data_IF_059000174021
#
_entry.id   IF_059000174021
#
_cell.length_a   1.000
_cell.length_b   1.000
_cell.length_c   1.000
_cell.angle_alpha   90.00
_cell.angle_beta   90.00
_cell.angle_gamma   90.00
#
_symmetry.space_group_name_H-M   'P 1'
#
loop_
_entity.id
_entity.type
_entity.pdbx_description
1 polymer ?
#
# COMPACT_ATOMS: atom_id res chain seq x y z
N UNK A 1 25.03 -41.94 10.07
CA UNK A 1 26.67 -40.79 9.73
C UNK A 1 25.55 -39.73 8.84
N UNK A 2 25.85 -38.61 9.11
CA UNK A 2 25.50 -37.33 8.39
C UNK A 2 26.86 -37.19 7.80
N UNK A 3 26.48 -37.42 6.19
CA UNK A 3 27.73 -37.51 5.48
C UNK A 3 28.20 -35.98 5.05
N UNK A 4 29.27 -35.84 5.58
CA UNK A 4 29.46 -33.67 5.59
C UNK A 4 29.28 -33.19 4.53
N UNK A 5 29.41 -34.20 3.06
CA UNK A 5 29.14 -33.54 1.60
C UNK A 5 27.67 -33.17 2.10
N UNK A 6 26.92 -33.22 2.65
CA UNK A 6 25.17 -32.96 2.69
C UNK A 6 25.60 -31.35 3.17
N UNK A 7 26.18 -31.11 4.19
CA UNK A 7 26.46 -30.34 4.87
C UNK A 7 27.35 -29.24 4.44
N UNK A 8 28.24 -29.74 3.53
CA UNK A 8 28.77 -28.57 2.66
C UNK A 8 27.80 -27.60 1.53
N UNK A 9 27.02 -28.54 1.40
CA UNK A 9 25.74 -28.24 -0.16
C UNK A 9 24.63 -27.57 0.74
N UNK A 10 24.44 -28.07 1.91
CA UNK A 10 23.46 -26.91 2.42
C UNK A 10 24.11 -25.74 3.18
N UNK A 11 25.44 -25.78 3.31
CA UNK A 11 25.74 -24.35 3.67
C UNK A 11 26.19 -23.70 2.39
N UNK A 12 26.14 -23.87 1.16
CA UNK A 12 26.29 -23.17 -0.16
C UNK A 12 24.85 -22.98 -0.90
N UNK A 13 23.60 -24.00 -0.59
CA UNK A 13 22.38 -23.32 -0.82
C UNK A 13 21.90 -22.23 0.01
N UNK A 14 22.55 -22.29 1.56
CA UNK A 14 22.09 -20.98 2.39
C UNK A 14 22.24 -19.92 1.91
N UNK A 15 23.69 -19.60 1.37
CA UNK A 15 24.40 -18.71 1.31
C UNK A 15 23.64 -17.82 -0.63
N UNK A 16 23.61 -18.58 -1.15
CA UNK A 16 22.88 -18.92 -2.64
C UNK A 16 21.26 -18.16 -2.13
N UNK A 17 20.34 -18.53 -1.27
CA UNK A 17 19.07 -18.81 -0.95
C UNK A 17 19.52 -16.92 -0.27
N UNK A 18 20.60 -16.51 0.79
CA UNK A 18 20.62 -15.06 1.46
C UNK A 18 20.79 -14.25 0.12
N UNK A 19 21.56 -14.57 -0.88
CA UNK A 19 21.67 -13.62 -1.92
C UNK A 19 20.80 -13.77 -2.84
N UNK A 20 19.65 -14.42 -3.18
CA UNK A 20 18.85 -14.03 -3.92
C UNK A 20 17.80 -13.20 -2.92
N UNK A 21 17.55 -13.39 -1.60
CA UNK A 21 16.58 -12.47 -0.70
C UNK A 21 17.59 -11.15 -1.18
N UNK A 22 18.29 -11.28 -1.12
CA UNK A 22 19.49 -9.72 -1.20
C UNK A 22 18.82 -9.20 -2.17
N UNK A 23 19.25 -9.41 -3.12
CA UNK A 23 18.89 -9.48 -4.73
C UNK A 23 17.21 -8.85 -5.46
N UNK A 24 16.78 -9.12 -4.44
CA UNK A 24 15.01 -9.50 -4.36
C UNK A 24 14.87 -7.73 -3.27
N UNK A 25 15.25 -7.78 -1.98
CA UNK A 25 14.81 -6.67 -1.61
C UNK A 25 15.67 -5.43 -2.45
N UNK A 26 17.06 -5.03 -2.79
CA UNK A 26 17.57 -4.18 -3.43
C UNK A 26 17.02 -3.66 -5.15
N UNK A 27 16.03 -5.04 -5.53
CA UNK A 27 15.00 -4.90 -6.92
C UNK A 27 13.95 -3.62 -6.36
N UNK A 28 13.73 -4.33 -5.14
CA UNK A 28 12.05 -4.00 -4.43
C UNK A 28 12.30 -2.43 -4.13
N UNK A 29 13.54 -2.11 -3.60
CA UNK A 29 13.71 -0.73 -2.93
C UNK A 29 13.65 0.48 -4.21
N UNK A 30 13.84 -0.17 -5.95
CA UNK A 30 14.06 0.46 -7.00
C UNK A 30 13.31 0.61 -7.84
N UNK A 31 11.89 -0.64 -7.10
CA UNK A 31 10.41 -0.48 -7.83
C UNK A 31 9.88 0.58 -7.31
N UNK A 32 9.11 1.44 -8.51
CA UNK A 32 8.35 2.73 -8.29
C UNK A 32 7.84 2.39 -7.41
N UNK A 33 6.61 3.52 -6.41
CA UNK A 33 6.12 3.26 -5.86
C UNK A 33 4.79 2.61 -6.25
N UNK A 34 3.80 1.67 -5.60
CA UNK A 34 2.78 1.00 -6.01
C UNK A 34 1.95 2.44 -6.23
N UNK A 35 0.82 2.04 -7.58
CA UNK A 35 -0.24 2.77 -8.37
C UNK A 35 -1.39 2.44 -7.59
N UNK A 36 -1.60 2.58 -6.21
CA UNK A 36 -2.36 2.90 -5.26
C UNK A 36 -2.88 4.57 -4.85
N UNK A 37 -4.43 3.66 -4.59
CA UNK A 37 -5.27 5.81 -4.40
C UNK A 37 -4.65 6.23 -3.41
N UNK A 38 -4.23 5.44 -2.32
CA UNK A 38 -3.41 6.16 -0.84
C UNK A 38 -2.17 6.50 -1.33
N UNK A 39 -1.30 6.42 -2.36
CA UNK A 39 0.09 6.95 -2.58
C UNK A 39 -0.18 8.16 -3.87
N UNK A 40 -1.31 7.98 -4.36
CA UNK A 40 -1.81 9.20 -5.18
C UNK A 40 -2.56 10.16 -4.78
N UNK A 41 -3.09 10.12 -3.73
CA UNK A 41 -3.96 10.99 -3.56
C UNK A 41 -3.95 11.54 -1.98
N UNK A 42 -3.78 12.95 -1.69
CA UNK A 42 -3.36 13.86 -0.45
C UNK A 42 -4.36 13.51 0.82
N UNK A 43 -3.41 13.42 2.18
CA UNK A 43 -4.61 12.95 2.95
C UNK A 43 -5.64 13.93 3.32
N UNK A 44 -6.64 13.18 3.86
CA UNK A 44 -8.33 14.27 4.03
C UNK A 44 -8.65 14.41 2.01
N UNK A 45 -8.22 13.72 1.29
CA UNK A 45 -8.87 14.13 0.23
C UNK A 45 -10.06 13.63 0.06
N UNK A 46 -10.99 14.72 -0.72
CA UNK A 46 -12.52 14.89 -0.67
C UNK A 46 -13.18 15.61 0.93
N UNK A 47 -12.11 16.49 1.29
CA UNK A 47 -12.88 16.66 2.42
C UNK A 47 -12.31 18.58 2.43
N UNK A 48 -12.96 19.13 3.48
CA UNK A 48 -12.44 20.58 3.47
C UNK A 48 -10.97 20.73 4.01
N UNK A 49 -10.31 19.89 4.96
CA UNK A 49 -9.02 19.50 5.77
C UNK A 49 -7.60 19.39 4.29
N UNK A 50 -8.47 18.96 3.41
CA UNK A 50 -7.32 18.89 1.78
C UNK A 50 -6.53 19.71 1.58
N UNK A 51 -5.22 19.80 1.96
CA UNK A 51 -4.26 20.99 1.63
C UNK A 51 -4.35 21.10 0.53
N UNK A 52 -4.91 20.66 -0.76
CA UNK A 52 -5.25 20.79 -2.42
C UNK A 52 -6.36 21.12 -2.47
N UNK A 53 -6.62 22.12 -2.75
CA UNK A 53 -7.86 22.83 -3.03
C UNK A 53 -8.95 22.19 -4.14
N UNK A 54 -8.50 22.04 -5.22
CA UNK A 54 -9.06 21.47 -6.22
C UNK A 54 -9.37 20.06 -5.41
N UNK A 55 -8.85 19.16 -5.09
CA UNK A 55 -8.88 17.63 -4.25
C UNK A 55 -10.11 17.84 -3.50
N UNK A 56 -10.65 18.48 -2.40
CA UNK A 56 -11.90 19.30 -2.01
C UNK A 56 -12.91 18.20 -2.44
N UNK A 57 -12.91 18.45 -3.53
CA UNK A 57 -14.29 18.26 -4.38
C UNK A 57 -14.36 16.89 -5.16
N UNK A 58 -15.00 15.90 -4.46
CA UNK A 58 -14.68 14.60 -5.27
C UNK A 58 -15.40 14.22 -6.92
N UNK A 59 -15.01 13.90 -7.98
CA UNK A 59 -15.35 13.53 -9.20
C UNK A 59 -17.00 13.33 -8.94
N UNK A 60 -17.28 13.69 -10.12
CA UNK A 60 -18.89 13.58 -10.48
C UNK A 60 -19.25 12.30 -10.49
N UNK A 61 -19.70 11.66 -9.58
CA UNK A 61 -20.32 9.97 -9.36
C UNK A 61 -19.58 9.12 -8.56
N UNK A 62 -18.51 10.09 -7.93
CA UNK A 62 -18.08 9.28 -6.41
C UNK A 62 -18.77 9.43 -5.64
N UNK A 63 -19.88 8.82 -5.21
CA UNK A 63 -21.12 8.81 -4.01
C UNK A 63 -20.07 8.55 -2.69
N UNK A 64 -20.15 10.33 -1.94
CA UNK A 64 -19.83 10.75 -0.69
C UNK A 64 -20.44 9.50 0.49
N UNK A 65 -20.00 8.05 0.60
CA UNK A 65 -20.13 7.02 1.67
C UNK A 65 -20.83 8.02 3.04
N UNK A 66 -20.10 9.65 3.21
CA UNK A 66 -20.52 10.47 4.42
C UNK A 66 -21.77 11.22 3.56
N UNK A 67 -21.59 11.61 2.77
CA UNK A 67 -22.96 12.80 2.76
C UNK A 67 -24.08 11.60 2.53
N UNK A 68 -24.42 10.54 1.73
CA UNK A 68 -25.48 9.47 2.31
C UNK A 68 -25.59 9.34 3.58
N UNK A 69 -24.95 9.19 4.60
CA UNK A 69 -24.70 9.07 5.60
C UNK A 69 -25.38 10.05 6.58
N UNK A 70 -24.50 11.37 6.20
CA UNK A 70 -24.69 12.49 7.35
C UNK A 70 -26.35 13.05 6.76
N UNK A 71 -26.91 12.96 5.36
CA UNK A 71 -28.07 13.22 4.89
C UNK A 71 -29.16 12.36 5.54
N UNK A 72 -28.75 11.27 6.05
CA UNK A 72 -29.69 10.11 6.71
C UNK A 72 -30.13 10.44 8.17
N UNK A 73 -28.46 10.79 8.39
CA UNK A 73 -28.54 10.94 10.41
C UNK A 73 -29.42 12.67 10.17
N UNK A 74 -28.97 13.53 9.47
CA UNK A 74 -30.24 14.96 9.51
C UNK A 74 -31.28 14.47 9.29
N UNK A 75 -31.81 13.91 8.56
CA UNK A 75 -33.24 13.75 8.14
C UNK A 75 -33.78 12.79 9.26
N UNK A 76 -33.45 11.67 9.87
CA UNK A 76 -34.08 10.83 10.95
C UNK A 76 -34.00 11.68 12.40
N UNK A 77 -33.50 13.30 12.27
CA UNK A 77 -33.89 13.55 13.41
C UNK A 77 -35.13 14.99 13.56
N UNK A 78 -35.64 14.35 12.20
CA UNK A 78 -37.58 15.49 12.40
C UNK A 78 -38.18 14.50 13.31
#
# INVERSE_FOLDING_TARGET
MKKKADSKQAKANKVLRASAVAALAESAVREPPPDTWSVRMPAYAYTQACPVPELRRPPKGVIRYYETMLHRQRASRV
#
